data_IF_863016868470
#
_entry.id   IF_863016868470
#
_cell.length_a   1.000
_cell.length_b   1.000
_cell.length_c   1.000
_cell.angle_alpha   90.00
_cell.angle_beta   90.00
_cell.angle_gamma   90.00
#
_symmetry.space_group_name_H-M   'P 1'
#
loop_
_entity.id
_entity.type
_entity.pdbx_description
1 polymer ?
#
# COMPACT_ATOMS: atom_id res chain seq x y z
N UNK A 1 67.41 -15.51 60.72
CA UNK A 1 66.96 -15.01 61.65
C UNK A 1 65.80 -13.58 61.51
N UNK A 2 64.93 -13.97 61.67
CA UNK A 2 63.69 -13.16 61.27
C UNK A 2 62.85 -13.14 59.46
N UNK A 3 62.25 -13.31 59.05
CA UNK A 3 60.30 -13.56 59.91
C UNK A 3 59.47 -13.80 59.04
N UNK A 4 58.63 -14.48 58.81
CA UNK A 4 57.16 -13.98 57.90
C UNK A 4 56.33 -13.63 58.28
N UNK A 5 55.33 -13.05 57.76
CA UNK A 5 54.01 -13.89 57.40
C UNK A 5 53.67 -13.09 56.41
N UNK A 6 52.86 -14.35 55.22
CA UNK A 6 51.54 -14.14 55.10
C UNK A 6 50.65 -13.34 54.37
N UNK A 7 50.39 -13.54 52.89
CA UNK A 7 49.27 -12.77 52.47
C UNK A 7 48.27 -13.69 51.95
N UNK A 8 47.02 -13.32 52.34
CA UNK A 8 45.91 -14.33 52.07
C UNK A 8 45.78 -14.94 50.48
N UNK A 9 44.86 -16.17 50.71
CA UNK A 9 44.33 -16.60 49.47
C UNK A 9 43.17 -16.65 49.12
N UNK A 10 42.99 -15.64 48.12
CA UNK A 10 41.44 -15.76 47.43
C UNK A 10 40.35 -16.65 47.08
N UNK A 11 39.59 -16.94 47.79
CA UNK A 11 38.77 -18.57 46.58
C UNK A 11 37.42 -17.10 46.32
N UNK A 12 37.14 -17.84 45.34
CA UNK A 12 35.50 -17.95 44.87
C UNK A 12 34.97 -16.60 44.29
N UNK A 13 35.56 -15.71 42.66
CA UNK A 13 34.83 -14.83 42.39
C UNK A 13 33.48 -15.07 42.15
N UNK A 14 32.90 -13.82 42.89
CA UNK A 14 31.56 -13.42 42.88
C UNK A 14 31.08 -13.01 41.89
N UNK A 15 30.01 -13.95 41.38
CA UNK A 15 29.50 -13.72 39.77
C UNK A 15 28.57 -12.51 39.54
N UNK A 16 28.65 -11.58 40.71
CA UNK A 16 27.52 -10.46 41.25
C UNK A 16 28.05 -8.88 40.83
N UNK A 17 29.28 -8.98 39.44
CA UNK A 17 29.42 -7.64 39.20
C UNK A 17 29.76 -7.76 37.47
N UNK A 18 28.74 -8.55 37.03
CA UNK A 18 28.36 -8.08 35.88
C UNK A 18 26.93 -8.34 35.61
N UNK A 19 26.43 -7.37 36.55
CA UNK A 19 24.86 -6.52 36.20
C UNK A 19 24.76 -5.17 36.52
N UNK A 20 26.05 -4.70 36.34
CA UNK A 20 25.71 -3.39 36.68
C UNK A 20 26.45 -2.20 35.20
N UNK A 21 26.38 -2.66 34.38
CA UNK A 21 26.82 -1.69 33.08
C UNK A 21 26.01 -1.84 32.36
N UNK A 22 24.04 -2.17 32.26
CA UNK A 22 23.40 -1.77 31.27
C UNK A 22 22.27 -1.37 32.07
N UNK A 23 22.81 0.21 32.75
CA UNK A 23 21.72 0.78 32.94
C UNK A 23 22.33 2.54 32.90
N UNK A 24 22.18 3.17 31.52
CA UNK A 24 22.28 4.25 31.29
C UNK A 24 22.06 4.44 29.99
N UNK A 25 20.82 5.69 30.18
CA UNK A 25 20.05 6.39 28.50
C UNK A 25 19.09 5.45 27.76
N UNK A 26 17.95 5.46 28.69
CA UNK A 26 16.88 5.42 27.62
C UNK A 26 15.54 6.46 28.58
N UNK A 27 16.15 7.68 28.64
CA UNK A 27 14.98 8.73 28.73
C UNK A 27 14.74 9.14 27.56
N UNK A 28 14.09 8.30 26.65
CA UNK A 28 13.32 8.46 25.30
C UNK A 28 12.17 8.38 25.75
N UNK A 29 12.16 10.13 26.14
CA UNK A 29 10.33 10.76 26.20
C UNK A 29 9.49 10.46 24.57
N UNK A 30 9.49 8.83 24.09
CA UNK A 30 8.44 8.89 23.57
C UNK A 30 7.40 9.54 23.46
N UNK A 31 7.35 10.94 23.27
CA UNK A 31 6.53 12.17 22.65
C UNK A 31 5.81 11.15 21.66
N UNK A 32 4.69 10.93 21.23
CA UNK A 32 3.68 10.15 20.07
C UNK A 32 4.24 11.64 18.77
N UNK A 33 5.26 11.16 17.97
CA UNK A 33 5.16 11.99 16.36
C UNK A 33 3.94 11.79 16.31
N UNK A 34 2.73 12.85 16.50
CA UNK A 34 1.41 13.09 15.49
C UNK A 34 2.20 13.38 14.26
N UNK A 35 2.08 12.69 13.32
CA UNK A 35 2.31 12.83 11.99
C UNK A 35 1.20 12.97 10.78
N UNK A 36 0.17 13.62 11.58
CA UNK A 36 -1.35 14.66 11.26
C UNK A 36 -1.50 15.11 11.17
N UNK A 37 -0.99 16.82 11.24
CA UNK A 37 -0.79 17.83 11.20
C UNK A 37 -0.41 18.57 10.39
N UNK A 38 0.74 17.94 9.85
CA UNK A 38 1.17 18.89 8.04
C UNK A 38 1.10 18.14 6.97
N UNK A 39 0.29 17.25 7.08
CA UNK A 39 0.33 16.56 5.74
C UNK A 39 -1.46 17.10 5.07
N UNK A 40 -1.71 18.24 5.11
CA UNK A 40 -2.90 18.93 4.23
C UNK A 40 -2.28 20.10 3.75
N UNK A 41 -1.24 20.08 3.41
CA UNK A 41 -0.54 21.34 2.60
C UNK A 41 0.39 21.48 1.09
N UNK A 42 0.63 19.88 1.01
CA UNK A 42 2.19 19.52 0.13
C UNK A 42 0.99 18.67 -1.17
N UNK A 43 1.71 19.24 -2.46
CA UNK A 43 1.28 18.92 -3.81
C UNK A 43 1.62 16.98 -4.13
N UNK A 44 1.00 16.35 -4.79
CA UNK A 44 1.32 14.93 -4.99
C UNK A 44 2.73 14.91 -5.18
N UNK A 45 3.54 15.79 -6.12
CA UNK A 45 4.58 15.45 -6.62
C UNK A 45 5.23 16.73 -6.27
N UNK A 46 6.21 16.67 -5.42
CA UNK A 46 6.90 18.00 -4.64
C UNK A 46 7.86 18.26 -5.58
N UNK A 47 8.98 17.25 -5.98
CA UNK A 47 9.97 18.11 -6.69
C UNK A 47 9.93 18.13 -8.17
N UNK A 48 8.32 17.54 -9.05
CA UNK A 48 7.88 17.78 -10.11
C UNK A 48 7.39 18.88 -10.19
N UNK A 49 6.28 19.47 -9.50
CA UNK A 49 5.34 20.35 -9.57
C UNK A 49 7.13 21.59 -9.19
N UNK A 50 7.46 21.66 -8.70
CA UNK A 50 8.52 22.66 -8.03
C UNK A 50 8.84 23.23 -9.60
N UNK A 51 9.67 22.23 -10.35
CA UNK A 51 10.24 22.38 -11.15
C UNK A 51 9.32 22.90 -12.64
N UNK A 52 8.06 22.40 -12.33
CA UNK A 52 6.96 23.37 -13.14
C UNK A 52 6.63 24.62 -12.98
N UNK A 53 7.02 25.15 -11.52
CA UNK A 53 6.40 26.08 -10.76
C UNK A 53 7.77 27.41 -11.33
N UNK A 54 9.01 26.71 -11.05
CA UNK A 54 10.51 27.49 -11.43
C UNK A 54 10.23 27.89 -12.79
N UNK A 55 9.64 27.02 -13.91
CA UNK A 55 10.24 27.72 -15.19
C UNK A 55 8.39 28.45 -15.35
N UNK A 56 7.77 28.05 -15.11
CA UNK A 56 6.14 28.74 -15.83
C UNK A 56 5.65 29.77 -14.58
N UNK A 57 6.55 30.44 -13.64
CA UNK A 57 5.46 31.25 -12.66
C UNK A 57 6.67 32.07 -12.17
N UNK A 58 6.45 33.71 -11.91
CA UNK A 58 7.24 34.78 -11.43
C UNK A 58 7.19 34.39 -10.07
N UNK A 59 6.97 33.32 -9.14
CA UNK A 59 7.14 33.00 -7.70
C UNK A 59 8.20 33.16 -7.29
N UNK A 60 8.30 34.07 -5.90
CA UNK A 60 9.63 33.50 -5.16
C UNK A 60 10.40 31.96 -4.76
N UNK A 61 11.37 31.64 -4.48
CA UNK A 61 11.65 30.37 -4.21
C UNK A 61 11.13 29.88 -3.20
N UNK A 62 11.58 31.05 -1.88
CA UNK A 62 10.43 30.94 -0.88
C UNK A 62 8.98 30.55 -0.50
N UNK A 63 8.13 30.88 -1.87
CA UNK A 63 6.90 30.71 -1.80
C UNK A 63 6.41 28.93 -2.11
N UNK A 64 7.62 28.73 -3.30
CA UNK A 64 7.73 27.26 -4.15
C UNK A 64 7.94 26.26 -3.01
N UNK A 65 9.35 27.23 -2.21
CA UNK A 65 9.72 25.97 -1.06
C UNK A 65 8.59 25.52 0.06
N UNK A 66 7.75 26.90 0.56
CA UNK A 66 6.66 26.65 1.30
C UNK A 66 5.72 25.66 0.89
N UNK A 67 5.06 26.02 -0.36
CA UNK A 67 3.97 25.05 -0.99
C UNK A 67 4.53 23.35 -1.41
N UNK A 68 5.69 23.23 -1.94
CA UNK A 68 6.36 22.17 -2.29
C UNK A 68 6.89 21.52 -0.60
N UNK A 69 6.79 21.46 0.51
CA UNK A 69 7.76 21.55 1.20
C UNK A 69 9.14 21.32 1.35
N UNK A 70 10.10 21.85 0.50
CA UNK A 70 11.16 22.07 0.01
C UNK A 70 11.86 23.02 1.06
N UNK A 71 13.01 22.84 0.85
CA UNK A 71 14.18 23.75 1.80
C UNK A 71 14.28 24.89 0.28
N UNK A 72 14.61 26.13 0.36
CA UNK A 72 14.15 27.22 -0.84
C UNK A 72 15.67 26.75 -1.52
N UNK A 73 16.72 26.46 -1.08
CA UNK A 73 18.01 26.17 -1.62
C UNK A 73 18.11 24.80 -2.54
N UNK A 74 16.96 23.99 -2.26
CA UNK A 74 16.86 22.81 -3.20
C UNK A 74 15.98 23.22 -4.09
N UNK A 75 14.89 24.48 -4.08
CA UNK A 75 14.13 24.96 -5.34
C UNK A 75 15.61 25.88 -5.83
N UNK A 76 16.01 26.61 -5.76
CA UNK A 76 17.44 27.22 -6.65
C UNK A 76 18.13 25.91 -6.88
N UNK A 77 18.63 24.96 -6.48
CA UNK A 77 19.20 24.28 -7.25
C UNK A 77 18.12 23.16 -8.26
N UNK A 78 16.75 23.28 -8.52
CA UNK A 78 16.07 23.06 -9.21
C UNK A 78 16.36 24.20 -10.59
N UNK A 79 16.24 25.41 -9.80
CA UNK A 79 16.57 26.19 -11.20
C UNK A 79 17.80 26.32 -11.96
N UNK A 80 18.64 26.34 -11.31
CA UNK A 80 20.17 26.17 -11.47
C UNK A 80 20.35 24.86 -12.42
N UNK A 81 19.50 23.95 -12.81
CA UNK A 81 19.04 22.29 -13.13
C UNK A 81 20.49 21.48 -12.35
N UNK A 82 21.03 21.83 -11.21
CA UNK A 82 21.37 20.71 -10.29
C UNK A 82 21.08 19.40 -9.90
N UNK A 83 19.80 19.87 -9.66
CA UNK A 83 19.32 19.12 -8.29
C UNK A 83 18.17 18.47 -9.04
N UNK A 84 17.69 18.26 -10.42
CA UNK A 84 16.38 17.64 -10.51
C UNK A 84 16.68 17.64 -12.32
N UNK A 85 17.98 17.30 -12.53
CA UNK A 85 18.20 16.67 -14.01
C UNK A 85 17.41 15.23 -14.39
N UNK A 86 16.27 15.68 -15.32
CA UNK A 86 15.73 14.15 -15.74
C UNK A 86 14.40 14.40 -15.18
N UNK A 87 14.08 15.20 -14.06
CA UNK A 87 12.47 15.11 -14.04
C UNK A 87 11.84 16.17 -14.99
N UNK A 88 10.65 15.68 -15.45
CA UNK A 88 9.87 16.04 -16.17
C UNK A 88 8.87 16.93 -15.05
N UNK A 89 8.76 18.35 -15.55
CA UNK A 89 7.70 19.03 -14.65
C UNK A 89 6.43 18.85 -14.69
N UNK A 90 5.76 18.96 -13.68
CA UNK A 90 4.40 18.73 -13.59
C UNK A 90 3.11 19.66 -13.22
N UNK A 91 2.29 20.00 -14.09
CA UNK A 91 1.35 20.96 -14.16
C UNK A 91 0.75 20.97 -12.75
N UNK A 92 1.34 21.66 -11.64
CA UNK A 92 -0.72 21.91 -10.45
C UNK A 92 -1.77 22.68 -10.81
N UNK A 93 -1.80 22.92 -11.86
CA UNK A 93 -3.01 24.06 -12.44
C UNK A 93 -3.88 22.14 -13.23
N UNK A 94 -3.13 21.53 -14.11
CA UNK A 94 -3.82 20.45 -15.38
C UNK A 94 -4.49 19.33 -13.82
N UNK A 95 -3.38 19.07 -12.88
CA UNK A 95 -3.66 18.16 -11.64
C UNK A 95 -4.92 18.49 -11.05
N UNK A 96 -5.68 19.91 -11.17
CA UNK A 96 -6.17 20.40 -9.96
C UNK A 96 -5.79 20.94 -8.93
N UNK A 97 -5.02 20.96 -8.43
CA UNK A 97 -4.33 21.19 -7.22
C UNK A 97 -3.95 22.71 -7.11
N UNK A 98 -4.06 23.30 -8.10
CA UNK A 98 -3.36 24.80 -7.90
C UNK A 98 -4.45 25.81 -9.17
N UNK A 99 -5.21 26.72 -8.77
CA UNK A 99 -5.56 27.75 -9.61
C UNK A 99 -5.05 28.61 -10.36
N UNK A 100 -5.13 28.65 -11.82
CA UNK A 100 -4.56 30.01 -12.43
C UNK A 100 -4.79 31.24 -11.29
N UNK A 101 -5.47 31.36 -10.93
CA UNK A 101 -5.96 32.85 -10.17
C UNK A 101 -5.33 32.79 -9.03
N UNK A 102 -5.00 31.56 -8.00
CA UNK A 102 -4.13 31.64 -6.89
C UNK A 102 -2.94 31.62 -7.59
N UNK A 103 -2.27 31.44 -8.40
CA UNK A 103 -0.47 31.97 -8.99
C UNK A 103 -0.86 33.27 -9.12
N UNK A 104 -1.30 34.08 -10.05
CA UNK A 104 -1.26 34.87 -10.48
C UNK A 104 -1.75 36.19 -9.12
N UNK A 105 -2.51 35.93 -8.08
CA UNK A 105 -2.80 36.30 -6.27
C UNK A 105 -0.94 36.14 -5.81
N UNK A 106 -0.24 35.39 -5.82
CA UNK A 106 0.92 35.14 -5.47
C UNK A 106 2.49 35.99 -6.09
N UNK A 107 1.92 35.58 -7.50
CA UNK A 107 2.99 36.66 -8.37
C UNK A 107 3.03 38.74 -7.98
N UNK A 108 1.81 38.80 -7.85
CA UNK A 108 1.63 39.66 -7.28
C UNK A 108 1.85 40.43 -6.00
N UNK A 109 2.39 39.49 -4.72
CA UNK A 109 2.81 39.69 -3.50
C UNK A 109 3.62 38.78 -2.62
N UNK A 110 4.75 38.80 -2.46
CA UNK A 110 6.07 38.05 -2.30
C UNK A 110 5.64 37.44 -1.15
N UNK A 111 5.00 37.94 0.11
CA UNK A 111 4.68 37.41 1.59
C UNK A 111 3.26 36.60 1.05
N UNK A 112 2.87 36.73 0.35
CA UNK A 112 1.71 36.18 -0.31
C UNK A 112 2.15 33.73 -0.04
N UNK A 113 1.15 33.03 0.50
CA UNK A 113 1.54 31.87 0.00
C UNK A 113 0.32 31.06 -0.52
N UNK A 114 0.78 30.51 -1.25
CA UNK A 114 0.14 29.66 -2.20
C UNK A 114 -0.62 28.53 -1.52
N UNK A 115 -2.14 28.35 -1.56
CA UNK A 115 -2.58 27.37 -1.25
C UNK A 115 -3.18 26.49 -1.75
N UNK A 116 -3.02 25.09 -1.49
CA UNK A 116 -4.14 23.91 -2.68
C UNK A 116 -5.68 23.79 -2.47
N UNK A 117 -6.42 23.51 -3.64
CA UNK A 117 -7.33 23.82 -3.36
C UNK A 117 -7.82 22.70 -3.06
N UNK A 118 -8.55 22.76 -2.40
CA UNK A 118 -9.31 21.38 -1.47
C UNK A 118 -10.47 21.05 -2.36
N UNK A 119 -9.82 19.56 -3.29
CA UNK A 119 -11.21 19.27 -4.04
C UNK A 119 -11.67 17.89 -3.16
N UNK A 120 -12.88 18.64 -2.56
CA UNK A 120 -13.98 17.08 -1.85
C UNK A 120 -14.16 16.44 -2.77
N UNK A 121 -13.37 15.97 -3.56
CA UNK A 121 -13.70 14.49 -4.64
C UNK A 121 -13.41 13.69 -4.24
N UNK A 122 -14.33 12.56 -2.82
CA UNK A 122 -14.22 11.61 -2.51
C UNK A 122 -13.44 10.34 -3.54
N UNK A 123 -12.20 9.76 -3.19
CA UNK A 123 -11.42 9.19 -3.69
C UNK A 123 -12.03 7.91 -3.99
N UNK A 124 -12.88 7.89 -5.28
CA UNK A 124 -13.40 6.51 -5.95
C UNK A 124 -12.51 5.76 -6.61
N UNK A 125 -12.21 5.07 -5.44
CA UNK A 125 -10.46 4.24 -5.93
C UNK A 125 -11.35 2.98 -5.12
N UNK A 126 -13.09 2.14 -5.12
CA UNK A 126 -12.61 0.57 -4.74
C UNK A 126 -12.42 0.18 -5.55
N UNK A 127 -11.24 -0.35 -5.89
CA UNK A 127 -10.18 -1.10 -6.95
C UNK A 127 -11.22 -1.93 -6.79
N UNK A 128 -11.76 -2.45 -8.16
CA UNK A 128 -12.98 -3.47 -8.13
C UNK A 128 -11.43 -5.22 -7.68
N UNK A 129 -11.94 -5.93 -6.85
CA UNK A 129 -11.22 -6.31 -6.51
C UNK A 129 -11.33 -7.76 -7.77
N UNK A 130 -9.88 -7.52 -8.76
CA UNK A 130 -9.57 -8.37 -9.57
C UNK A 130 -9.84 -9.48 -9.00
N UNK A 131 -9.73 -10.67 -10.29
CA UNK A 131 -9.31 -12.34 -9.99
C UNK A 131 -8.18 -12.48 -8.87
N UNK A 132 -8.78 -13.02 -7.49
CA UNK A 132 -7.79 -13.39 -6.48
C UNK A 132 -6.48 -14.33 -7.31
N UNK A 133 -5.24 -13.74 -7.18
CA UNK A 133 -4.13 -14.81 -7.38
C UNK A 133 -4.33 -16.01 -6.73
N UNK A 134 -4.27 -17.26 -6.79
CA UNK A 134 -4.26 -18.46 -6.08
C UNK A 134 -2.82 -18.72 -6.25
N UNK A 135 -2.16 -19.20 -5.59
CA UNK A 135 -0.70 -19.51 -5.41
C UNK A 135 -0.68 -20.64 -6.02
N UNK A 136 0.39 -21.14 -6.28
CA UNK A 136 0.98 -22.27 -7.44
C UNK A 136 0.48 -23.55 -6.60
N UNK A 137 0.71 -23.73 -5.47
CA UNK A 137 0.28 -24.59 -4.34
C UNK A 137 -1.00 -25.21 -4.03
N UNK A 138 -1.95 -24.23 -4.57
CA UNK A 138 -3.19 -24.72 -4.32
C UNK A 138 -4.00 -24.70 -5.78
N UNK A 139 -2.74 -24.70 -7.14
CA UNK A 139 -3.61 -24.67 -8.28
C UNK A 139 -4.09 -26.20 -8.57
N UNK A 140 -3.63 -27.24 -7.72
CA UNK A 140 -4.08 -28.40 -7.81
C UNK A 140 -5.23 -28.99 -7.32
N UNK A 141 -5.78 -28.23 -6.27
CA UNK A 141 -7.54 -28.14 -5.66
C UNK A 141 -8.51 -27.47 -6.65
N UNK A 142 -7.49 -26.90 -7.26
CA UNK A 142 -9.03 -25.98 -8.40
C UNK A 142 -9.93 -26.99 -8.86
N UNK A 143 -9.79 -27.98 -9.38
CA UNK A 143 -10.51 -28.96 -10.11
C UNK A 143 -11.40 -29.72 -9.01
N UNK A 144 -10.85 -29.70 -7.97
CA UNK A 144 -11.83 -30.24 -6.92
C UNK A 144 -12.64 -28.98 -6.40
N UNK A 145 -12.16 -27.77 -6.15
CA UNK A 145 -13.71 -27.07 -5.79
C UNK A 145 -14.67 -26.45 -7.22
N UNK A 146 -14.22 -26.49 -8.56
CA UNK A 146 -14.82 -26.52 -9.59
C UNK A 146 -15.69 -27.51 -9.82
N UNK A 147 -15.50 -29.33 -9.38
CA UNK A 147 -16.11 -30.19 -9.31
C UNK A 147 -17.17 -30.06 -8.41
N UNK A 148 -17.09 -29.40 -6.55
CA UNK A 148 -17.98 -29.08 -5.85
C UNK A 148 -18.86 -28.12 -6.11
N UNK A 149 -18.45 -26.82 -6.51
CA UNK A 149 -19.57 -25.98 -7.23
C UNK A 149 -20.23 -26.15 -8.13
N UNK A 150 -19.99 -27.11 -9.53
CA UNK A 150 -20.43 -27.29 -10.28
C UNK A 150 -21.71 -28.64 -9.85
N UNK A 151 -21.38 -29.42 -8.76
CA UNK A 151 -22.32 -30.36 -7.89
C UNK A 151 -23.52 -29.90 -7.14
N UNK A 152 -23.29 -29.08 -6.29
CA UNK A 152 -23.95 -28.36 -5.04
C UNK A 152 -24.33 -26.95 -5.37
N UNK A 153 -23.56 -26.37 -6.46
CA UNK A 153 -24.25 -24.61 -6.40
C UNK A 153 -24.28 -24.69 -8.12
N UNK A 154 -25.58 -25.66 -8.50
CA UNK A 154 -25.63 -25.40 -10.18
C UNK A 154 -26.12 -24.27 -10.85
N UNK A 155 -27.09 -22.98 -9.34
CA UNK A 155 -27.26 -22.14 -10.41
C UNK A 155 -26.01 -21.18 -10.16
N UNK A 156 -24.53 -20.99 -9.96
CA UNK A 156 -23.77 -20.23 -10.77
C UNK A 156 -23.30 -20.62 -11.88
N UNK A 157 -22.92 -19.17 -12.24
CA UNK A 157 -22.95 -19.42 -14.37
C UNK A 157 -21.26 -19.59 -14.08
N UNK A 158 -20.84 -19.62 -15.18
CA UNK A 158 -19.36 -20.26 -15.44
C UNK A 158 -18.25 -18.50 -15.48
N UNK A 159 -19.29 -17.85 -15.29
CA UNK A 159 -18.34 -16.52 -15.62
C UNK A 159 -18.13 -16.25 -13.51
N UNK A 160 -19.44 -16.56 -13.21
CA UNK A 160 -19.04 -16.62 -11.38
C UNK A 160 -18.20 -17.53 -10.90
N UNK A 161 -17.94 -18.71 -11.40
CA UNK A 161 -16.86 -19.86 -10.99
C UNK A 161 -15.41 -19.26 -11.04
N UNK A 162 -15.43 -18.67 -12.59
CA UNK A 162 -14.01 -18.41 -12.74
C UNK A 162 -13.49 -17.49 -12.44
N UNK A 163 -14.73 -16.19 -11.81
CA UNK A 163 -14.11 -15.18 -10.93
C UNK A 163 -14.16 -15.30 -9.86
N UNK A 164 -14.60 -16.09 -9.04
CA UNK A 164 -14.75 -16.67 -7.60
C UNK A 164 -13.12 -17.03 -7.60
N UNK A 165 -13.15 -18.61 -8.41
CA UNK A 165 -11.81 -19.46 -8.38
C UNK A 165 -10.47 -18.99 -9.05
N UNK A 166 -10.62 -17.94 -9.82
CA UNK A 166 -9.34 -17.42 -10.67
C UNK A 166 -9.24 -18.69 -11.82
N UNK A 167 -10.21 -19.25 -12.61
CA UNK A 167 -10.42 -20.18 -12.93
C UNK A 167 -10.54 -19.44 -14.86
N UNK A 168 -10.30 -20.45 -16.07
CA UNK A 168 -10.75 -20.41 -17.21
C UNK A 168 -12.07 -21.08 -17.52
N UNK A 169 -12.58 -20.07 -18.75
CA UNK A 169 -14.41 -21.17 -18.42
C UNK A 169 -13.75 -22.73 -19.24
N UNK A 170 -12.90 -22.23 -20.09
CA UNK A 170 -12.45 -24.02 -20.61
C UNK A 170 -12.05 -25.01 -19.77
N UNK A 171 -11.80 -24.89 -18.70
CA UNK A 171 -11.33 -25.87 -17.62
C UNK A 171 -12.40 -25.81 -16.54
N UNK A 172 -13.50 -25.31 -16.69
CA UNK A 172 -14.83 -25.02 -15.99
C UNK A 172 -15.58 -26.22 -16.73
N UNK A 173 -15.75 -25.95 -17.95
CA UNK A 173 -16.76 -27.25 -19.04
C UNK A 173 -15.82 -28.45 -19.31
N UNK A 174 -14.24 -28.58 -19.28
CA UNK A 174 -13.95 -29.60 -19.52
C UNK A 174 -13.81 -30.42 -18.18
N UNK A 175 -13.88 -29.80 -16.96
CA UNK A 175 -14.11 -30.73 -15.37
C UNK A 175 -15.95 -31.07 -15.51
N UNK A 176 -16.65 -29.96 -16.52
CA UNK A 176 -18.24 -30.81 -16.80
C UNK A 176 -18.52 -32.09 -17.05
N UNK A 177 -17.90 -31.66 -18.50
CA UNK A 177 -17.56 -32.98 -19.81
C UNK A 177 -16.93 -34.16 -19.08
N UNK A 178 -15.95 -33.57 -18.08
CA UNK A 178 -14.96 -35.15 -17.65
C UNK A 178 -13.97 -35.13 -18.46
N UNK A 179 -13.79 -34.46 -19.21
CA UNK A 179 -12.27 -34.38 -20.37
C UNK A 179 -11.17 -33.67 -19.73
N UNK A 180 -11.16 -33.41 -18.41
CA UNK A 180 -10.03 -32.52 -17.98
C UNK A 180 -9.04 -33.80 -17.81
N UNK A 181 -7.78 -33.84 -17.87
CA UNK A 181 -6.70 -34.49 -17.81
C UNK A 181 -6.31 -35.28 -16.48
N UNK A 182 -6.40 -34.82 -15.68
CA UNK A 182 -6.61 -35.14 -14.14
C UNK A 182 -7.99 -35.90 -13.75
N UNK A 183 -9.39 -36.28 -15.05
CA UNK A 183 -10.69 -36.23 -13.85
C UNK A 183 -10.94 -37.73 -13.21
N UNK A 184 -9.70 -38.60 -13.45
CA UNK A 184 -9.91 -39.60 -12.03
C UNK A 184 -9.50 -39.62 -11.01
N UNK A 185 -8.75 -38.19 -10.51
CA UNK A 185 -8.80 -38.01 -8.84
C UNK A 185 -8.96 -36.40 -8.78
N UNK A 186 -10.04 -36.15 -9.50
CA UNK A 186 -10.77 -35.24 -8.77
C UNK A 186 -11.95 -35.58 -7.98
N UNK A 187 -12.01 -35.05 -6.41
CA UNK A 187 -13.08 -35.49 -5.95
C UNK A 187 -13.73 -33.47 -5.74
N UNK A 188 -15.07 -33.88 -5.56
CA UNK A 188 -15.46 -32.57 -5.10
C UNK A 188 -15.06 -32.07 -3.92
N UNK A 189 -14.94 -31.27 -3.37
CA UNK A 189 -14.09 -30.46 -2.22
C UNK A 189 -14.48 -28.89 -2.20
N UNK A 190 -15.03 -28.53 -0.59
CA UNK A 190 -15.54 -27.00 -0.30
C UNK A 190 -14.35 -26.09 -1.04
N UNK A 191 -14.43 -25.24 -2.12
CA UNK A 191 -13.35 -24.07 -2.10
C UNK A 191 -12.95 -23.46 -0.66
N UNK A 192 -14.25 -22.95 -0.03
CA UNK A 192 -13.75 -22.15 1.62
C UNK A 192 -12.83 -22.88 2.28
N UNK A 193 -13.33 -24.07 2.80
CA UNK A 193 -12.47 -25.27 3.24
C UNK A 193 -10.80 -25.15 2.67
N UNK A 194 -10.81 -25.51 1.22
CA UNK A 194 -9.79 -25.34 0.50
C UNK A 194 -8.83 -23.76 0.16
N UNK A 195 -9.41 -23.11 0.95
CA UNK A 195 -8.86 -21.56 1.37
C UNK A 195 -8.50 -20.81 -0.09
N UNK A 196 -9.34 -21.58 -0.98
CA UNK A 196 -9.28 -20.62 -2.06
C UNK A 196 -10.41 -19.57 -2.36
N UNK A 197 -11.60 -19.11 -2.00
CA UNK A 197 -12.33 -18.41 -1.54
C UNK A 197 -12.92 -18.32 0.16
N UNK A 198 -13.24 -16.98 -0.09
CA UNK A 198 -13.68 -16.78 1.58
C UNK A 198 -15.43 -17.05 1.66
N UNK A 199 -16.18 -17.71 2.46
CA UNK A 199 -17.17 -17.68 2.81
C UNK A 199 -18.27 -16.45 2.55
N UNK A 200 -18.44 -15.42 2.38
CA UNK A 200 -18.91 -14.24 2.44
C UNK A 200 -18.75 -14.11 0.57
N UNK A 201 -17.89 -14.38 0.32
CA UNK A 201 -17.18 -14.43 -1.21
C UNK A 201 -18.69 -15.41 -2.06
N UNK A 202 -17.86 -16.46 -1.63
CA UNK A 202 -19.12 -17.74 -1.82
C UNK A 202 -20.60 -17.22 -1.70
N UNK A 203 -20.92 -16.77 -0.89
CA UNK A 203 -22.61 -16.69 -0.38
C UNK A 203 -22.68 -15.24 -1.38
N UNK A 204 -22.13 -14.27 -1.69
CA UNK A 204 -22.22 -12.95 -1.94
C UNK A 204 -22.86 -13.67 -3.69
N UNK A 205 -21.73 -13.97 -3.87
CA UNK A 205 -22.44 -14.69 -5.95
C UNK A 205 -23.11 -16.01 -5.82
N UNK A 206 -23.53 -16.80 -4.88
CA UNK A 206 -25.19 -17.45 -4.67
C UNK A 206 -26.01 -16.56 -4.60
N UNK A 207 -26.12 -15.54 -4.23
CA UNK A 207 -27.04 -14.69 -3.65
C UNK A 207 -27.36 -13.83 -5.03
N UNK A 208 -26.04 -13.50 -5.76
CA UNK A 208 -26.54 -13.02 -7.10
C UNK A 208 -26.71 -13.25 -8.12
N UNK A 209 -26.75 -14.93 -8.05
CA UNK A 209 -26.60 -16.26 -9.22
C UNK A 209 -28.52 -16.20 -9.01
N UNK A 210 -29.44 -16.52 -7.47
CA UNK A 210 -30.64 -16.51 -7.43
C UNK A 210 -31.33 -15.61 -7.48
N UNK A 211 -31.15 -14.43 -7.18
CA UNK A 211 -31.21 -13.11 -7.61
C UNK A 211 -31.27 -12.77 -9.69
N UNK A 212 -30.13 -13.47 -9.91
CA UNK A 212 -30.35 -13.06 -11.40
C UNK A 212 -31.23 -14.05 -12.27
N UNK A 213 -31.71 -15.20 -11.62
CA UNK A 213 -32.50 -16.88 -11.84
C UNK A 213 -33.58 -16.40 -11.47
N UNK A 214 -34.49 -15.62 -10.58
CA UNK A 214 -35.36 -14.93 -10.15
C UNK A 214 -35.74 -13.85 -11.02
N UNK A 215 -35.28 -13.04 -11.60
CA UNK A 215 -35.80 -11.66 -12.98
C UNK A 215 -36.57 -12.77 -13.70
N UNK A 216 -38.28 -12.26 -13.46
CA UNK A 216 -38.82 -13.22 -14.83
C UNK A 216 -39.07 -12.36 -16.31
#
# INVERSE_FOLDING_TARGET
MFAEPRGLSVTRFDITLIRDVVRDERSNTDSPVNFDEDEMGMPLMPKATAVWLVENTALTFDQIADFCGLHPLEVQGIADDEVAVGIIGSDPISSGQLTRDEIVRCETGHDARLQLVKSDTPLTSTRRNGPRYTPVSRRQDRPNAISWLIKYHPELKDSQISKLLGTTKGTIEAIRDRTHWNIKKIEPQDPVLLGICKQTELETEVEKAESANRKP
#
